data_IF_574703052602
#
_entry.id   IF_574703052602
#
_cell.length_a   1.000
_cell.length_b   1.000
_cell.length_c   1.000
_cell.angle_alpha   90.00
_cell.angle_beta   90.00
_cell.angle_gamma   90.00
#
_symmetry.space_group_name_H-M   'P 1'
#
loop_
_entity.id
_entity.type
_entity.pdbx_description
1 polymer ?
#
# COMPACT_ATOMS: atom_id res chain seq x y z
N UNK A 1 -7.07 29.07 53.99
CA UNK A 1 -7.84 27.83 52.72
C UNK A 1 -8.18 28.13 51.20
N UNK A 2 -8.63 29.45 50.86
CA UNK A 2 -8.94 29.19 49.45
C UNK A 2 -7.72 29.79 48.18
N UNK A 3 -6.86 30.40 49.14
CA UNK A 3 -5.28 31.14 48.59
C UNK A 3 -4.76 29.58 47.67
N UNK A 4 -4.69 28.72 48.77
CA UNK A 4 -3.40 27.20 48.56
C UNK A 4 -4.34 26.62 47.34
N UNK A 5 -5.68 26.69 47.15
CA UNK A 5 -6.39 25.50 45.97
C UNK A 5 -5.82 26.39 44.78
N UNK A 6 -6.20 27.91 44.92
CA UNK A 6 -6.28 28.50 43.73
C UNK A 6 -4.42 28.41 43.19
N UNK A 7 -3.44 28.01 43.85
CA UNK A 7 -2.30 27.86 43.41
C UNK A 7 -2.07 26.77 43.20
N UNK A 8 -2.44 25.65 43.26
CA UNK A 8 -2.52 24.26 42.92
C UNK A 8 -3.01 23.89 42.06
N UNK A 9 -4.46 24.71 41.74
CA UNK A 9 -5.20 24.59 39.95
C UNK A 9 -4.20 25.31 39.32
N UNK A 10 -3.51 26.87 39.10
CA UNK A 10 -2.73 27.19 38.17
C UNK A 10 -1.79 26.37 38.30
N UNK A 11 -1.03 25.83 39.04
CA UNK A 11 0.08 25.10 39.00
C UNK A 11 -0.24 23.52 37.81
N UNK A 12 -1.52 23.28 37.86
CA UNK A 12 -1.65 21.74 37.17
C UNK A 12 -1.88 22.29 35.64
N UNK A 13 -2.46 23.57 35.61
CA UNK A 13 -2.89 23.83 33.91
C UNK A 13 -0.94 24.59 33.36
N UNK A 14 -0.16 24.20 33.73
CA UNK A 14 1.20 25.14 33.26
C UNK A 14 1.98 23.88 32.79
N UNK A 15 1.51 22.55 33.68
CA UNK A 15 2.23 20.92 33.41
C UNK A 15 1.84 20.68 31.97
N UNK A 16 0.80 21.23 31.71
CA UNK A 16 -0.19 20.05 30.10
C UNK A 16 0.43 20.79 29.18
N UNK A 17 1.24 22.01 28.78
CA UNK A 17 1.95 22.73 27.50
C UNK A 17 2.96 22.63 27.30
N UNK A 18 3.97 21.60 28.04
CA UNK A 18 5.36 21.05 27.86
C UNK A 18 5.56 19.78 27.12
N UNK A 19 4.16 18.85 26.25
CA UNK A 19 4.28 17.84 25.82
C UNK A 19 4.16 17.34 24.04
N UNK A 20 4.65 18.99 23.91
CA UNK A 20 5.14 18.94 21.97
C UNK A 20 5.85 19.67 21.52
N UNK A 21 7.17 19.00 22.27
CA UNK A 21 8.56 19.67 21.76
C UNK A 21 9.65 18.49 22.10
N UNK A 22 9.94 17.67 21.94
CA UNK A 22 11.05 16.64 22.51
C UNK A 22 11.79 16.59 20.94
N UNK A 23 12.82 17.11 20.54
CA UNK A 23 13.88 16.70 19.96
C UNK A 23 14.15 15.81 20.84
N UNK A 24 14.55 14.29 20.97
CA UNK A 24 14.93 13.31 21.50
C UNK A 24 15.98 12.82 20.70
N UNK A 25 17.45 13.04 21.01
CA UNK A 25 18.20 12.13 20.50
C UNK A 25 17.86 10.73 20.81
N UNK A 26 17.22 9.55 19.59
CA UNK A 26 17.59 8.50 19.86
C UNK A 26 18.07 7.98 19.03
N UNK A 27 19.12 6.84 19.72
CA UNK A 27 20.75 6.40 19.23
C UNK A 27 19.87 5.71 18.25
N UNK A 28 20.70 6.20 17.13
CA UNK A 28 21.10 5.35 15.28
C UNK A 28 21.26 4.07 15.87
N UNK A 29 19.98 3.20 15.70
CA UNK A 29 20.29 2.28 14.76
C UNK A 29 20.06 2.74 13.25
N UNK A 30 21.57 2.47 12.65
CA UNK A 30 22.27 3.00 11.18
C UNK A 30 20.90 2.41 10.24
N UNK A 31 19.98 2.51 10.02
CA UNK A 31 19.05 2.51 9.08
C UNK A 31 19.16 3.61 8.36
N UNK A 32 20.06 3.24 7.46
CA UNK A 32 20.33 4.31 6.08
C UNK A 32 19.36 5.44 5.98
N UNK A 33 20.18 6.56 6.55
CA UNK A 33 19.37 7.93 6.69
C UNK A 33 18.82 8.12 5.33
N UNK A 34 17.53 7.73 4.96
CA UNK A 34 16.74 8.68 4.35
C UNK A 34 16.67 9.86 4.32
N UNK A 35 17.82 10.68 4.43
CA UNK A 35 17.34 12.62 5.01
C UNK A 35 16.95 12.49 3.50
N UNK A 36 15.89 13.33 3.69
CA UNK A 36 14.92 14.17 2.40
C UNK A 36 13.46 13.99 2.78
N UNK A 37 12.81 15.01 2.35
CA UNK A 37 11.33 14.84 1.22
C UNK A 37 10.96 13.47 0.81
N UNK A 38 10.35 12.62 1.31
CA UNK A 38 9.98 11.58 1.10
C UNK A 38 9.07 11.85 -0.18
N UNK A 39 8.52 13.28 -0.49
CA UNK A 39 7.55 13.32 -2.06
C UNK A 39 8.67 13.41 -3.18
N UNK A 40 9.65 14.01 -2.70
CA UNK A 40 10.70 14.48 -3.28
C UNK A 40 11.34 13.40 -4.03
N UNK A 41 11.72 11.99 -3.71
CA UNK A 41 12.46 10.81 -3.87
C UNK A 41 11.42 9.50 -4.82
N UNK A 42 9.71 10.33 -4.21
CA UNK A 42 8.73 8.88 -5.53
C UNK A 42 8.40 10.19 -6.68
N UNK A 43 8.68 11.85 -6.31
CA UNK A 43 8.03 12.54 -7.35
C UNK A 43 8.92 12.56 -8.80
N UNK A 44 8.09 12.22 -9.94
CA UNK A 44 8.25 11.90 -11.19
C UNK A 44 7.38 13.21 -11.78
N UNK A 45 8.19 14.14 -12.74
CA UNK A 45 7.66 15.47 -13.19
C UNK A 45 6.27 14.92 -14.41
N UNK A 46 5.75 15.49 -14.57
CA UNK A 46 4.88 15.65 -15.80
C UNK A 46 5.55 15.72 -17.33
N UNK A 47 5.89 14.49 -17.98
CA UNK A 47 5.94 13.97 -19.21
C UNK A 47 7.42 13.53 -18.91
N UNK A 48 7.93 13.28 -17.52
CA UNK A 48 8.55 12.41 -17.50
C UNK A 48 8.16 10.87 -17.19
N UNK A 49 9.25 9.67 -17.66
CA UNK A 49 9.16 8.53 -17.47
C UNK A 49 9.67 8.29 -15.77
N UNK A 50 8.89 7.06 -15.41
CA UNK A 50 9.67 6.46 -14.07
C UNK A 50 10.98 5.74 -14.32
N UNK A 51 11.67 6.13 -13.70
CA UNK A 51 13.12 5.04 -14.01
C UNK A 51 12.77 3.24 -14.06
N UNK A 52 11.88 2.50 -13.46
CA UNK A 52 11.48 1.21 -13.35
C UNK A 52 10.01 1.13 -13.73
N UNK A 53 9.81 0.15 -13.73
CA UNK A 53 8.48 -0.54 -14.09
C UNK A 53 8.17 -1.77 -13.35
N UNK A 54 7.24 -1.93 -12.70
CA UNK A 54 6.88 -2.92 -11.65
C UNK A 54 5.74 -3.62 -12.53
N UNK A 55 5.61 -4.86 -12.63
CA UNK A 55 4.79 -6.08 -13.55
C UNK A 55 4.59 -6.65 -11.94
N UNK A 56 3.55 -6.19 -11.81
CA UNK A 56 2.81 -7.06 -10.51
C UNK A 56 1.57 -8.03 -10.64
N UNK A 57 1.83 -8.90 -10.86
CA UNK A 57 0.42 -9.97 -10.74
C UNK A 57 -0.75 -9.93 -9.81
N UNK A 58 -1.97 -9.97 -9.91
CA UNK A 58 -3.27 -9.36 -9.54
C UNK A 58 -4.02 -10.49 -8.95
N UNK A 59 -3.42 -11.34 -8.48
CA UNK A 59 -3.79 -12.89 -8.21
C UNK A 59 -5.05 -13.36 -9.14
N UNK A 60 -6.04 -14.02 -8.35
CA UNK A 60 -7.16 -14.37 -8.94
C UNK A 60 -8.22 -13.64 -9.62
N UNK A 61 -7.53 -12.07 -9.56
CA UNK A 61 -8.29 -11.07 -10.83
C UNK A 61 -7.96 -11.68 -12.14
N UNK A 62 -7.05 -12.08 -12.57
CA UNK A 62 -6.30 -12.33 -13.40
C UNK A 62 -5.86 -11.48 -14.62
N UNK A 63 -5.55 -10.76 -13.72
CA UNK A 63 -4.82 -9.26 -14.72
C UNK A 63 -3.33 -9.00 -13.81
N UNK A 64 -2.72 -8.40 -15.00
CA UNK A 64 -1.11 -7.41 -14.26
C UNK A 64 -1.24 -6.76 -14.41
N UNK A 65 -1.17 -5.86 -12.80
CA UNK A 65 -0.97 -4.26 -12.73
C UNK A 65 0.89 -3.61 -13.25
N UNK A 66 0.86 -2.77 -14.11
CA UNK A 66 1.93 -2.24 -14.13
C UNK A 66 1.93 -0.85 -14.00
N UNK A 67 3.40 -0.74 -12.71
CA UNK A 67 3.30 0.40 -11.91
C UNK A 67 5.38 1.11 -11.87
N UNK A 68 4.55 2.23 -12.50
CA UNK A 68 6.38 3.14 -12.17
C UNK A 68 6.80 3.18 -11.29
N UNK A 69 8.11 3.39 -11.04
CA UNK A 69 9.21 3.48 -9.80
C UNK A 69 10.30 4.29 -10.00
N UNK A 70 9.83 5.20 -9.08
CA UNK A 70 9.76 5.61 -7.87
C UNK A 70 8.58 5.92 -7.73
N UNK A 71 7.56 6.55 -8.71
CA UNK A 71 6.59 7.50 -8.13
C UNK A 71 5.42 6.37 -8.34
N UNK A 72 5.04 5.26 -7.78
CA UNK A 72 4.17 4.29 -7.69
C UNK A 72 2.81 4.51 -8.37
N UNK A 73 2.84 5.17 -9.52
CA UNK A 73 1.99 5.49 -10.46
C UNK A 73 1.79 4.24 -11.15
N UNK A 74 -0.14 3.97 -10.87
CA UNK A 74 -0.48 2.88 -12.01
C UNK A 74 -0.28 3.15 -13.26
N UNK A 75 -0.05 2.57 -14.49
CA UNK A 75 0.00 3.17 -15.93
C UNK A 75 -1.15 1.88 -16.48
N UNK A 76 -0.96 0.93 -16.41
CA UNK A 76 -1.85 -0.10 -17.18
C UNK A 76 -2.16 -1.25 -16.32
N UNK A 77 -3.42 -1.73 -16.42
CA UNK A 77 -3.95 -2.99 -16.40
C UNK A 77 -4.12 -3.96 -17.31
N UNK A 78 -3.85 -4.93 -17.52
CA UNK A 78 -3.58 -6.10 -18.62
C UNK A 78 -4.26 -6.86 -18.40
N UNK A 79 -5.44 -7.41 -18.72
CA UNK A 79 -5.95 -8.56 -18.74
C UNK A 79 -5.63 -9.77 -19.27
N UNK A 80 -5.08 -10.63 -19.04
CA UNK A 80 -3.87 -11.87 -18.82
C UNK A 80 -5.17 -13.07 -19.40
N UNK A 81 -5.94 -13.29 -18.63
CA UNK A 81 -6.96 -14.14 -18.57
C UNK A 81 -8.25 -13.36 -18.92
N UNK A 82 -8.64 -12.70 -18.16
CA UNK A 82 -10.24 -12.06 -18.59
C UNK A 82 -10.08 -10.27 -18.43
N UNK A 83 -11.06 -9.46 -19.27
CA UNK A 83 -10.90 -8.19 -19.03
C UNK A 83 -12.03 -8.15 -17.42
N UNK A 84 -12.59 -8.95 -17.20
CA UNK A 84 -13.53 -8.90 -16.08
C UNK A 84 -13.25 -9.92 -15.14
N UNK A 85 -13.05 -10.52 -13.71
CA UNK A 85 -12.60 -11.78 -13.56
C UNK A 85 -14.06 -12.82 -13.35
N UNK A 86 -15.09 -11.88 -13.22
CA UNK A 86 -16.16 -12.15 -13.37
C UNK A 86 -16.92 -12.95 -14.67
N UNK A 87 -16.55 -12.23 -16.10
CA UNK A 87 -16.35 -13.21 -16.92
C UNK A 87 -15.24 -14.04 -17.56
N UNK A 88 -14.28 -14.35 -16.66
CA UNK A 88 -13.55 -15.68 -16.70
C UNK A 88 -14.46 -16.64 -17.01
N UNK A 89 -13.89 -17.90 -17.39
CA UNK A 89 -14.06 -18.92 -17.25
C UNK A 89 -13.91 -20.00 -16.17
N UNK A 90 -14.80 -20.59 -15.65
CA UNK A 90 -14.94 -20.90 -13.86
C UNK A 90 -15.13 -20.29 -13.40
N UNK A 91 -15.97 -18.82 -13.52
CA UNK A 91 -16.74 -17.69 -12.51
C UNK A 91 -17.74 -18.25 -12.22
N UNK A 92 -18.72 -18.65 -13.66
CA UNK A 92 -20.12 -18.95 -13.14
C UNK A 92 -20.60 -20.59 -13.64
N UNK A 93 -21.68 -20.96 -13.29
CA UNK A 93 -22.40 -22.00 -13.57
C UNK A 93 -22.03 -23.00 -14.90
N UNK A 94 -22.00 -22.42 -16.09
CA UNK A 94 -21.74 -22.69 -17.43
C UNK A 94 -20.39 -23.07 -17.32
N UNK A 95 -19.57 -22.18 -17.05
CA UNK A 95 -18.35 -22.38 -17.17
C UNK A 95 -17.07 -23.15 -16.06
N UNK A 96 -18.18 -23.42 -14.94
CA UNK A 96 -16.97 -24.12 -13.49
C UNK A 96 -16.64 -25.49 -14.03
N UNK A 97 -17.40 -26.34 -14.98
CA UNK A 97 -16.99 -27.67 -15.35
C UNK A 97 -15.68 -27.55 -16.13
N UNK A 98 -15.17 -26.45 -16.58
CA UNK A 98 -14.02 -26.40 -17.52
C UNK A 98 -13.22 -26.11 -16.37
N UNK A 99 -12.99 -26.00 -14.97
CA UNK A 99 -11.94 -26.29 -13.97
C UNK A 99 -11.66 -27.73 -13.49
N UNK A 100 -12.17 -28.73 -13.90
CA UNK A 100 -12.30 -30.04 -14.05
C UNK A 100 -11.67 -30.63 -15.39
N UNK A 101 -10.43 -30.84 -14.79
CA UNK A 101 -9.14 -31.17 -15.53
C UNK A 101 -8.65 -32.77 -16.12
N UNK A 102 -7.75 -32.81 -16.55
CA UNK A 102 -7.68 -34.90 -17.03
C UNK A 102 -6.63 -34.80 -15.68
N UNK A 103 -5.89 -33.61 -14.85
CA UNK A 103 -5.35 -33.53 -13.42
C UNK A 103 -5.52 -33.80 -12.07
N UNK A 104 -6.97 -33.50 -12.47
CA UNK A 104 -8.00 -33.23 -11.58
C UNK A 104 -8.90 -31.79 -11.41
N UNK A 105 -9.14 -31.35 -10.47
CA UNK A 105 -9.60 -30.07 -10.00
C UNK A 105 -8.88 -28.88 -9.89
N UNK A 106 -9.22 -28.11 -10.94
CA UNK A 106 -8.38 -26.70 -10.51
C UNK A 106 -8.82 -25.45 -9.93
N UNK A 107 -8.65 -25.01 -8.75
CA UNK A 107 -9.56 -23.92 -8.05
C UNK A 107 -9.51 -22.54 -9.30
N UNK A 108 -10.34 -21.62 -9.13
CA UNK A 108 -10.61 -20.67 -9.93
C UNK A 108 -9.43 -19.54 -9.77
N UNK A 109 -8.85 -19.35 -8.87
CA UNK A 109 -7.90 -18.52 -8.05
C UNK A 109 -6.71 -19.11 -9.03
N UNK A 110 -6.58 -20.35 -9.04
CA UNK A 110 -5.09 -20.66 -8.80
C UNK A 110 -4.61 -20.60 -10.59
N UNK A 111 -6.23 -21.11 -11.21
CA UNK A 111 -6.09 -20.93 -12.73
C UNK A 111 -6.26 -19.38 -13.51
N UNK A 112 -5.96 -18.56 -12.86
CA UNK A 112 -6.06 -17.41 -12.91
C UNK A 112 -4.79 -16.96 -12.71
N UNK A 113 -3.98 -17.00 -12.20
CA UNK A 113 -3.11 -16.50 -11.46
C UNK A 113 -1.80 -16.18 -12.55
N UNK A 114 -1.48 -14.56 -13.28
CA UNK A 114 -1.07 -14.62 -14.37
C UNK A 114 0.70 -14.67 -13.70
#
# INVERSE_FOLDING_TARGET
MKFFKLITVLLSTTLLMVSCGNNGDSSSTKQGALSGNAAERVYVAPGEHDEFYAFISGGFSGQLAVYGLPSGRLFKVIPVFSQDPEKAYGYNEETKPMLNTSHGFIPWDDSHHP
#
